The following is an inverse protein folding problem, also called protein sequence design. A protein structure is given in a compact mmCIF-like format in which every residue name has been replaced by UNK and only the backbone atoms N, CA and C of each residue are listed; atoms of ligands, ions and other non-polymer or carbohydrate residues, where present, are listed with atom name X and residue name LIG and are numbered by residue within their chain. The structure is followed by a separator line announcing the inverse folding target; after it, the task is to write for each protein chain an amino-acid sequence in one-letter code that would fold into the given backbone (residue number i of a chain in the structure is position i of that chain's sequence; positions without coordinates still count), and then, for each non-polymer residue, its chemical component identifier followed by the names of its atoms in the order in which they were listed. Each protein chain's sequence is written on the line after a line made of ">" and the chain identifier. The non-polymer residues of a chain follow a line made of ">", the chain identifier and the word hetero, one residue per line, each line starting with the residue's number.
data_IF_939176676858
#
_entry.id   IF_939176676858
#
_cell.length_a   1.000
_cell.length_b   1.000
_cell.length_c   1.000
_cell.angle_alpha   90.00
_cell.angle_beta   90.00
_cell.angle_gamma   90.00
#
_symmetry.space_group_name_H-M   'P 1'
#
loop_
_entity.id
_entity.type
_entity.pdbx_description
1 polymer ?
#
# COMPACT_ATOMS: atom_id res chain seq x y z
N UNK A 1 -37.78 44.07 -20.51
CA UNK A 1 -37.41 43.19 -19.69
C UNK A 1 -36.82 42.00 -20.05
N UNK A 2 -35.13 42.59 -19.96
CA UNK A 2 -33.96 42.31 -18.70
C UNK A 2 -33.28 40.98 -18.88
N UNK A 3 -32.61 41.12 -20.17
CA UNK A 3 -30.72 41.64 -19.78
C UNK A 3 -30.54 40.75 -18.37
N UNK A 4 -29.22 40.49 -19.50
CA UNK A 4 -27.92 39.62 -18.31
C UNK A 4 -28.22 37.90 -18.96
N UNK A 5 -27.31 38.21 -19.77
CA UNK A 5 -25.02 37.72 -20.12
C UNK A 5 -25.00 37.99 -21.39
N UNK A 6 -25.01 39.15 -21.88
CA UNK A 6 -24.07 39.30 -23.04
C UNK A 6 -22.42 39.38 -22.65
N UNK A 7 -21.73 39.04 -23.47
CA UNK A 7 -20.58 39.11 -23.48
C UNK A 7 -19.44 38.28 -23.05
N UNK A 8 -18.88 37.98 -24.33
CA UNK A 8 -17.37 37.59 -24.58
C UNK A 8 -16.75 36.93 -23.64
N UNK A 9 -16.72 35.62 -23.31
CA UNK A 9 -15.68 34.75 -23.26
C UNK A 9 -14.93 34.50 -24.65
N UNK A 10 -14.13 35.72 -24.94
CA UNK A 10 -13.73 34.84 -26.74
C UNK A 10 -13.00 33.54 -26.40
N UNK A 11 -13.39 33.14 -27.84
CA UNK A 11 -12.44 31.81 -27.91
C UNK A 11 -11.22 31.59 -27.98
N UNK A 12 -10.87 33.29 -27.72
CA UNK A 12 -9.02 33.14 -27.33
C UNK A 12 -8.65 32.67 -25.64
N UNK A 13 -9.73 33.23 -24.92
CA UNK A 13 -9.17 33.09 -23.36
C UNK A 13 -9.02 31.03 -23.23
N UNK A 14 -10.34 30.71 -23.57
CA UNK A 14 -9.66 28.65 -23.79
C UNK A 14 -9.01 28.14 -24.35
N UNK A 15 -8.36 28.86 -24.71
CA UNK A 15 -6.90 28.16 -25.47
C UNK A 15 -5.84 28.22 -24.45
N UNK A 16 -5.69 29.32 -23.37
CA UNK A 16 -5.29 29.97 -22.27
C UNK A 16 -5.26 29.07 -21.34
N UNK A 17 -6.30 28.33 -20.55
CA UNK A 17 -6.92 27.60 -19.81
C UNK A 17 -6.31 27.05 -20.04
N UNK A 18 -6.46 26.33 -21.52
CA UNK A 18 -6.29 24.63 -21.54
C UNK A 18 -4.36 24.30 -21.44
N UNK A 19 -4.26 25.62 -21.90
CA UNK A 19 -2.25 25.69 -22.32
C UNK A 19 -2.27 25.50 -20.83
N UNK A 20 -2.54 25.97 -19.89
CA UNK A 20 -2.44 26.21 -18.44
C UNK A 20 -2.88 24.98 -17.55
N UNK A 21 -4.02 24.38 -18.46
CA UNK A 21 -4.46 22.67 -17.58
C UNK A 21 -3.03 21.73 -18.48
N UNK A 22 -2.34 22.18 -19.54
CA UNK A 22 -1.03 20.81 -20.08
C UNK A 22 -0.23 21.78 -19.34
N UNK A 23 0.18 22.78 -19.03
CA UNK A 23 1.29 23.20 -18.01
C UNK A 23 1.28 22.68 -16.17
N UNK A 24 0.01 22.82 -15.96
CA UNK A 24 -0.17 21.52 -14.67
C UNK A 24 0.37 20.10 -14.38
N UNK A 25 1.22 20.01 -14.16
CA UNK A 25 2.03 18.94 -14.09
C UNK A 25 1.34 17.64 -13.12
N UNK A 26 -0.60 17.21 -13.67
CA UNK A 26 -0.80 16.39 -13.40
C UNK A 26 0.13 15.06 -14.27
N UNK A 27 1.31 14.83 -14.15
CA UNK A 27 2.13 13.51 -14.67
C UNK A 27 2.92 13.41 -13.93
N UNK A 28 2.37 12.13 -13.46
CA UNK A 28 3.26 11.05 -13.07
C UNK A 28 2.54 10.65 -11.65
N UNK A 29 1.41 10.49 -11.44
CA UNK A 29 1.17 8.92 -10.47
C UNK A 29 0.42 7.69 -10.98
N UNK A 30 -0.28 7.57 -12.44
CA UNK A 30 -1.38 6.95 -12.88
C UNK A 30 -0.94 5.99 -13.92
N UNK A 31 0.32 6.20 -14.58
CA UNK A 31 1.36 4.88 -15.33
C UNK A 31 2.95 4.39 -14.87
N UNK A 32 2.88 3.96 -13.99
CA UNK A 32 4.15 3.51 -13.25
C UNK A 32 3.77 2.42 -11.91
N UNK A 33 2.92 2.36 -12.21
CA UNK A 33 2.28 1.02 -10.93
C UNK A 33 1.36 -0.37 -11.37
N UNK A 34 2.40 -0.55 -12.90
CA UNK A 34 2.43 -2.04 -13.12
C UNK A 34 3.42 -2.54 -13.25
N UNK A 35 4.76 -2.30 -12.22
CA UNK A 35 5.77 -3.27 -12.33
C UNK A 35 6.16 -3.27 -10.90
N UNK A 36 6.21 -4.79 -10.56
CA UNK A 36 6.40 -4.74 -8.90
C UNK A 36 5.09 -4.70 -8.02
N UNK A 37 4.48 -5.93 -8.23
CA UNK A 37 3.61 -6.36 -6.57
C UNK A 37 4.89 -6.29 -5.42
N UNK A 38 4.96 -5.75 -4.73
CA UNK A 38 5.96 -6.05 -3.28
C UNK A 38 5.98 -7.36 -3.21
N UNK A 39 6.90 -7.84 -2.62
CA UNK A 39 7.34 -9.31 -2.25
C UNK A 39 5.67 -9.55 -1.13
N UNK A 40 5.76 -8.92 -0.19
CA UNK A 40 4.56 -9.25 0.48
C UNK A 40 3.44 -8.94 0.25
N UNK A 41 2.97 -8.25 -0.84
CA UNK A 41 1.61 -8.24 -1.86
C UNK A 41 1.40 -9.58 -2.45
N UNK A 42 2.73 -10.26 -3.22
CA UNK A 42 2.65 -11.55 -3.72
C UNK A 42 2.21 -12.76 -2.87
N UNK A 43 3.32 -12.38 -1.98
CA UNK A 43 2.83 -14.31 -0.68
C UNK A 43 2.06 -14.00 -0.27
N UNK A 44 0.85 -13.01 -0.17
CA UNK A 44 -0.10 -12.56 1.01
C UNK A 44 -0.23 -13.98 1.21
N UNK A 45 -1.03 -14.88 0.54
CA UNK A 45 -1.65 -15.93 1.52
C UNK A 45 -0.89 -16.65 1.79
N UNK A 46 0.33 -16.91 1.39
CA UNK A 46 1.35 -18.14 1.64
C UNK A 46 2.08 -17.24 3.21
N UNK A 47 2.12 -16.16 3.23
CA UNK A 47 2.26 -15.25 4.74
C UNK A 47 0.91 -15.63 5.47
N UNK A 48 -0.36 -15.00 5.06
CA UNK A 48 -1.11 -15.81 6.20
C UNK A 48 -0.99 -16.97 6.35
N UNK A 49 -0.97 -18.08 5.79
CA UNK A 49 -1.26 -19.74 5.77
C UNK A 49 0.19 -20.10 6.75
N UNK A 50 1.47 -19.67 6.88
CA UNK A 50 2.72 -20.14 7.31
C UNK A 50 3.25 -19.52 8.26
N UNK A 51 2.70 -17.90 8.46
CA UNK A 51 3.51 -17.23 9.54
C UNK A 51 2.20 -18.01 11.01
N UNK A 52 3.17 -18.83 11.62
CA UNK A 52 2.83 -18.92 12.99
C UNK A 52 3.14 -18.05 14.36
N UNK A 53 3.60 -17.26 14.04
CA UNK A 53 4.20 -16.49 15.25
C UNK A 53 4.18 -14.93 14.72
N UNK A 54 2.85 -14.49 14.09
CA UNK A 54 2.57 -13.33 14.05
C UNK A 54 2.37 -12.35 15.03
N UNK A 55 2.61 -12.93 16.97
CA UNK A 55 2.76 -11.68 17.71
C UNK A 55 3.96 -11.22 17.51
N UNK A 56 5.04 -11.71 16.80
CA UNK A 56 6.34 -11.36 17.30
C UNK A 56 6.51 -10.60 15.97
N UNK A 57 6.20 -10.96 14.65
CA UNK A 57 5.75 -9.82 13.44
C UNK A 57 5.18 -8.55 14.01
N UNK A 58 3.66 -8.43 14.71
CA UNK A 58 3.22 -7.19 15.19
C UNK A 58 3.98 -6.47 15.93
N UNK A 59 4.89 -7.16 17.37
CA UNK A 59 5.63 -6.31 18.20
C UNK A 59 6.75 -5.39 17.26
N UNK A 60 7.07 -6.37 16.04
CA UNK A 60 8.04 -5.65 15.03
C UNK A 60 7.34 -4.32 14.54
N UNK A 61 6.05 -4.50 14.14
CA UNK A 61 5.33 -3.28 13.48
C UNK A 61 4.83 -2.26 14.28
N UNK A 62 5.17 -2.80 15.60
CA UNK A 62 4.88 -1.64 16.54
C UNK A 62 6.06 -0.56 16.86
N UNK A 63 6.88 -1.82 16.82
CA UNK A 63 8.12 -0.45 16.83
C UNK A 63 8.84 -0.11 16.19
N UNK A 64 8.66 0.02 14.74
CA UNK A 64 8.48 0.51 13.55
C UNK A 64 7.53 1.88 13.33
N UNK A 65 6.27 1.59 14.49
CA UNK A 65 5.53 2.91 14.27
C UNK A 65 4.56 2.79 12.91
N UNK A 66 4.42 1.68 12.47
CA UNK A 66 3.61 1.37 11.99
C UNK A 66 1.75 1.21 12.02
N UNK A 67 2.02 0.24 13.28
CA UNK A 67 0.57 0.21 13.99
C UNK A 67 0.67 1.22 15.24
N UNK A 68 -0.40 2.12 15.17
CA UNK A 68 -0.75 2.48 16.74
C UNK A 68 -1.03 1.60 17.74
N UNK A 69 -0.94 1.71 18.92
CA UNK A 69 -1.04 0.73 19.82
C UNK A 69 -2.85 0.20 19.82
N UNK A 70 -3.66 1.38 19.82
CA UNK A 70 -4.83 0.55 19.00
C UNK A 70 -5.31 -0.50 18.24
N UNK A 71 -4.42 -0.39 17.11
CA UNK A 71 -4.37 -1.37 16.20
C UNK A 71 -3.95 -2.49 16.18
N UNK A 72 -2.77 -2.48 17.31
CA UNK A 72 -1.99 -3.42 17.50
C UNK A 72 -2.92 -4.79 18.95
N UNK A 73 -3.44 -3.50 19.79
CA UNK A 73 -4.57 -4.50 20.74
C UNK A 73 -5.63 -4.64 20.04
N UNK A 74 -6.29 -4.64 19.20
CA UNK A 74 -7.40 -4.80 17.98
C UNK A 74 -6.80 -5.94 17.74
N UNK A 75 -5.48 -5.97 16.56
CA UNK A 75 -5.47 -7.41 16.19
C UNK A 75 -4.50 -8.48 16.76
N UNK A 76 -4.25 -8.05 18.34
CA UNK A 76 -3.82 -9.15 19.14
C UNK A 76 -5.14 -9.90 19.84
N UNK A 77 -6.25 -8.75 19.85
CA UNK A 77 -7.36 -9.67 20.41
C UNK A 77 -8.14 -10.46 19.16
N UNK A 78 -8.17 -10.05 17.95
CA UNK A 78 -8.55 -11.22 16.94
C UNK A 78 -7.56 -12.80 17.03
N UNK A 79 -8.57 -13.88 17.32
CA UNK A 79 -8.19 -15.35 16.87
C UNK A 79 -9.42 -15.81 15.71
N UNK A 80 -8.79 -16.53 15.40
CA UNK A 80 -6.82 -17.18 14.54
C UNK A 80 -6.14 -16.67 14.24
N UNK A 81 -4.95 -16.38 14.30
CA UNK A 81 -3.91 -15.74 13.70
C UNK A 81 -4.00 -15.77 12.27
N UNK A 82 -5.01 -16.59 11.52
CA UNK A 82 -5.13 -16.06 10.16
C UNK A 82 -5.85 -14.73 9.76
N UNK A 83 -7.01 -14.77 10.92
CA UNK A 83 -7.47 -13.43 10.56
C UNK A 83 -6.88 -12.27 10.57
N UNK A 84 -6.07 -12.41 12.03
CA UNK A 84 -4.97 -11.05 12.15
C UNK A 84 -3.94 -10.94 10.83
N UNK A 85 -3.19 -11.43 10.16
CA UNK A 85 -3.07 -11.59 9.17
C UNK A 85 -3.87 -10.40 8.00
N UNK A 86 -5.00 -11.58 7.61
CA UNK A 86 -6.15 -10.54 6.72
C UNK A 86 -6.25 -9.28 7.22
N UNK A 87 -6.67 -8.98 8.45
CA UNK A 87 -6.81 -7.01 8.96
C UNK A 87 -5.78 -6.85 8.68
N UNK A 88 -4.46 -7.41 9.43
CA UNK A 88 -3.58 -6.24 8.72
C UNK A 88 -2.92 -6.01 6.93
N UNK A 89 -3.17 -6.86 6.66
CA UNK A 89 -3.48 -6.76 4.74
C UNK A 89 -4.93 -5.96 4.51
N UNK A 90 -5.41 -5.52 5.37
CA UNK A 90 -7.00 -4.41 4.79
C UNK A 90 -5.88 -2.85 5.54
N UNK A 91 -5.20 -2.82 6.60
CA UNK A 91 -4.56 -1.30 6.58
C UNK A 91 -3.07 -1.50 5.62
N UNK A 92 -2.77 -2.13 5.07
CA UNK A 92 -1.50 -2.25 4.15
C UNK A 92 -2.36 -1.79 2.62
N UNK A 93 -3.84 -1.24 2.60
CA UNK A 93 -4.14 -0.36 1.47
C UNK A 93 -3.61 0.99 1.65
N UNK A 94 -3.45 1.47 2.88
CA UNK A 94 -2.75 2.84 3.48
C UNK A 94 -1.45 3.19 3.77
N UNK A 95 -0.98 1.49 3.28
CA UNK A 95 0.92 1.85 3.43
C UNK A 95 1.51 2.02 2.44
N UNK A 96 2.31 2.77 2.33
CA UNK A 96 3.37 3.21 1.29
C UNK A 96 4.33 1.99 1.05
N UNK A 97 5.33 2.26 -0.15
CA UNK A 97 6.20 1.14 -0.48
C UNK A 97 7.00 1.09 0.84
N UNK A 98 7.53 2.16 1.24
CA UNK A 98 8.31 2.18 2.45
C UNK A 98 7.79 1.51 3.68
N UNK A 99 6.75 1.47 4.02
CA UNK A 99 6.18 0.83 4.98
C UNK A 99 5.89 -0.93 4.84
N UNK A 100 5.43 -1.21 3.55
CA UNK A 100 6.09 -2.24 3.19
C UNK A 100 6.85 -2.80 2.74
N UNK A 101 8.40 -2.13 3.20
CA UNK A 101 9.43 -2.90 2.92
C UNK A 101 10.37 -3.07 4.10
N UNK A 102 9.21 -1.89 4.95
CA UNK A 102 9.40 -2.25 6.83
C UNK A 102 8.87 -3.46 7.75
N UNK A 103 8.00 -3.75 7.13
CA UNK A 103 7.13 -4.88 7.08
C UNK A 103 7.86 -6.50 6.69
N UNK A 104 8.02 -6.09 5.39
CA UNK A 104 9.02 -7.56 4.80
C UNK A 104 10.21 -7.25 5.89
N UNK A 105 10.83 -6.56 6.33
CA UNK A 105 12.34 -6.19 6.90
C UNK A 105 11.92 -7.32 8.26
N UNK A 106 10.56 -6.64 8.77
CA UNK A 106 10.35 -7.09 10.14
C UNK A 106 9.86 -9.17 10.09
N UNK A 107 9.12 -9.36 9.25
CA UNK A 107 8.79 -10.77 8.73
C UNK A 107 10.36 -11.43 8.50
N UNK A 108 11.16 -10.79 7.85
CA UNK A 108 12.68 -11.20 7.70
C UNK A 108 13.17 -11.82 8.81
N UNK A 109 13.56 -10.64 10.22
CA UNK A 109 13.60 -10.38 11.35
C UNK A 109 13.53 -12.00 12.16
N UNK A 110 11.61 -12.01 12.33
CA UNK A 110 11.27 -12.96 12.87
C UNK A 110 11.03 -14.33 12.51
N UNK A 111 11.29 -14.67 11.29
CA UNK A 111 10.94 -15.15 10.23
C UNK A 111 11.91 -15.62 9.18
N UNK A 112 13.04 -15.46 8.95
CA UNK A 112 14.28 -15.83 8.49
C UNK A 112 13.82 -16.88 7.33
N UNK A 113 13.45 -18.02 7.86
CA UNK A 113 13.48 -19.33 6.91
C UNK A 113 12.11 -19.34 6.28
N UNK A 114 10.88 -18.73 6.41
CA UNK A 114 9.35 -18.29 6.06
C UNK A 114 10.26 -17.63 4.73
N UNK A 115 10.94 -16.41 5.21
CA UNK A 115 10.61 -15.89 4.01
C UNK A 115 11.96 -16.24 2.86
N UNK A 116 12.96 -16.77 3.07
CA UNK A 116 13.94 -17.59 2.11
C UNK A 116 13.17 -18.84 1.20
N UNK A 117 12.07 -19.16 1.49
CA UNK A 117 11.76 -20.39 1.22
C UNK A 117 10.58 -19.75 0.18
N UNK A 118 9.80 -18.87 0.51
CA UNK A 118 9.01 -17.66 -0.25
C UNK A 118 9.72 -16.91 -1.21
N UNK A 119 10.41 -16.98 -1.07
CA UNK A 119 11.60 -16.03 -1.98
C UNK A 119 12.68 -17.07 -3.57
N UNK A 120 12.69 -18.44 -2.66
CA UNK A 120 12.86 -19.23 -3.65
C UNK A 120 11.81 -20.09 -4.53
N UNK A 121 10.54 -19.93 -3.84
CA UNK A 121 9.49 -20.18 -4.50
C UNK A 121 9.22 -19.23 -5.32
N UNK A 122 9.51 -17.77 -5.50
CA UNK A 122 8.88 -16.40 -6.31
C UNK A 122 9.40 -16.41 -7.88
N UNK A 123 10.92 -17.00 -7.05
CA UNK A 123 12.30 -17.31 -8.01
C UNK A 123 12.09 -18.76 -9.07
N UNK A 124 11.43 -19.65 -8.80
CA UNK A 124 11.15 -21.22 -9.33
C UNK A 124 10.26 -20.68 -10.28
N UNK A 125 9.23 -19.50 -9.79
CA UNK A 125 7.70 -20.04 -11.21
C UNK A 125 7.77 -18.76 -11.90
N UNK A 126 8.98 -18.09 -12.39
CA UNK A 126 9.10 -17.11 -13.11
C UNK A 126 9.92 -17.62 -13.68
#
# INVERSE_FOLDING_TARGET
>A
MDTIWESCLTQSELKEVTELFSSLSIQKVAASHCSRRHFVDRHREALIQRTSDISSVLDGLLSQKLLTQEQYDTLRSIRPHQEVMRHLYGYMTIWGYSDKQKFYQALKTNNEPLIRDLEEEDTIRM
#
